data_IF_743340687569
#
_entry.id   IF_743340687569
#
_cell.length_a   1.000
_cell.length_b   1.000
_cell.length_c   1.000
_cell.angle_alpha   90.00
_cell.angle_beta   90.00
_cell.angle_gamma   90.00
#
_symmetry.space_group_name_H-M   'P 1'
#
loop_
_entity.id
_entity.type
_entity.pdbx_description
1 polymer ?
#
# COMPACT_ATOMS: atom_id res chain seq x y z
N UNK A 1 -9.89 11.24 23.24
CA UNK A 1 -8.37 10.51 22.88
C UNK A 1 -8.85 9.74 21.81
N UNK A 2 -8.34 10.52 20.34
CA UNK A 2 -8.62 10.04 18.98
C UNK A 2 -7.88 8.23 19.11
N UNK A 3 -7.89 7.34 18.87
CA UNK A 3 -7.59 6.03 18.84
C UNK A 3 -7.98 5.42 17.43
N UNK A 4 -7.35 4.71 16.58
CA UNK A 4 -7.66 3.48 15.72
C UNK A 4 -6.81 1.90 16.65
N UNK A 5 -7.93 1.32 16.11
CA UNK A 5 -7.15 -0.08 16.23
C UNK A 5 -6.40 -0.51 15.03
N UNK A 6 -5.44 -1.35 15.71
CA UNK A 6 -4.16 -1.66 14.66
C UNK A 6 -4.54 -3.14 14.51
N UNK A 7 -4.23 -3.66 13.30
CA UNK A 7 -4.85 -5.06 13.15
C UNK A 7 -3.23 -5.28 11.98
N UNK A 8 -3.01 -6.74 12.34
CA UNK A 8 -2.24 -7.36 11.32
C UNK A 8 -3.21 -8.60 10.25
N UNK A 9 -3.23 -8.12 9.01
CA UNK A 9 -4.14 -9.39 8.71
C UNK A 9 -5.67 -9.06 8.90
N UNK A 10 -6.43 -9.73 10.48
CA UNK A 10 -7.51 -10.10 11.16
C UNK A 10 -7.36 -10.37 12.38
N UNK A 11 -5.79 -9.98 12.81
CA UNK A 11 -5.35 -10.10 13.98
C UNK A 11 -5.04 -9.04 14.84
N UNK A 12 -5.70 -8.47 15.84
CA UNK A 12 -5.39 -7.55 16.54
C UNK A 12 -4.30 -7.39 17.25
N UNK A 13 -3.42 -6.58 16.83
CA UNK A 13 -1.79 -6.14 17.28
C UNK A 13 -1.90 -4.72 18.69
N UNK A 14 -2.62 -3.91 18.97
CA UNK A 14 -2.27 -3.14 19.07
C UNK A 14 -3.54 -1.72 19.00
N UNK A 15 -3.12 -0.64 19.64
CA UNK A 15 -4.07 0.68 19.35
C UNK A 15 -2.92 1.95 19.51
N UNK A 16 -3.04 2.61 17.72
CA UNK A 16 -2.37 3.78 18.24
C UNK A 16 -3.85 5.28 18.19
N UNK A 17 -3.11 5.99 19.33
CA UNK A 17 -3.65 7.18 19.27
C UNK A 17 -2.97 8.24 19.55
N UNK A 18 -4.17 9.60 19.34
CA UNK A 18 -3.32 10.81 19.21
C UNK A 18 -3.52 12.20 20.76
N UNK A 19 -3.17 12.30 20.84
CA UNK A 19 -3.03 13.78 22.27
C UNK A 19 -2.91 14.86 22.48
N UNK A 20 -3.30 15.55 22.45
CA UNK A 20 -3.65 17.45 23.05
C UNK A 20 -3.10 18.05 21.51
N UNK A 21 -3.19 18.87 21.53
CA UNK A 21 -2.51 19.99 20.59
C UNK A 21 -1.38 19.82 19.82
N UNK A 22 -0.25 19.49 20.34
CA UNK A 22 0.44 18.41 20.43
C UNK A 22 0.88 17.46 19.14
N UNK A 23 -0.36 16.99 18.80
CA UNK A 23 -0.29 15.45 18.13
C UNK A 23 0.74 14.81 18.50
N UNK A 24 0.72 14.41 20.17
CA UNK A 24 0.99 13.45 20.55
C UNK A 24 0.92 12.13 20.02
N UNK A 25 1.56 11.44 19.41
CA UNK A 25 1.42 9.44 19.30
C UNK A 25 1.57 9.08 20.27
N UNK A 26 1.00 8.07 20.15
CA UNK A 26 0.95 6.71 21.20
C UNK A 26 0.65 5.30 20.36
N UNK A 27 1.66 4.70 20.80
CA UNK A 27 1.25 2.99 20.36
C UNK A 27 1.54 2.08 21.08
N UNK A 28 0.32 1.37 21.24
CA UNK A 28 0.77 0.19 23.00
C UNK A 28 0.20 -1.46 21.88
N UNK A 29 0.52 -2.35 22.25
CA UNK A 29 0.82 -3.34 21.94
C UNK A 29 -0.42 -4.43 22.74
N UNK A 30 -1.38 -5.06 22.17
CA UNK A 30 -2.19 -6.12 22.72
C UNK A 30 -1.46 -7.52 23.77
N UNK A 31 -1.76 -7.22 24.81
CA UNK A 31 -0.83 -8.00 25.62
C UNK A 31 -0.83 -9.62 24.66
N UNK A 32 -2.00 -9.93 24.14
CA UNK A 32 -1.95 -11.66 23.35
C UNK A 32 -0.60 -11.11 21.96
N UNK A 33 -0.56 -10.03 21.30
CA UNK A 33 0.30 -9.86 20.39
C UNK A 33 1.62 -10.04 21.30
N UNK A 34 2.34 -8.94 22.37
CA UNK A 34 3.49 -9.37 22.42
C UNK A 34 3.81 -10.47 22.93
N UNK A 35 2.54 -11.25 23.56
CA UNK A 35 3.34 -12.57 23.96
C UNK A 35 3.35 -13.95 22.60
N UNK A 36 3.70 -13.46 22.10
CA UNK A 36 3.19 -14.64 20.37
C UNK A 36 3.71 -13.95 18.93
N UNK A 37 3.57 -12.80 19.00
CA UNK A 37 4.00 -11.98 18.01
C UNK A 37 5.39 -11.19 17.75
N UNK A 38 5.19 -10.01 17.19
CA UNK A 38 6.87 -9.22 16.76
C UNK A 38 6.31 -7.87 16.42
N UNK A 39 7.46 -7.32 16.84
CA UNK A 39 7.47 -5.85 16.66
C UNK A 39 7.45 -5.44 15.09
N UNK A 40 6.54 -4.60 15.16
CA UNK A 40 6.10 -4.19 13.42
C UNK A 40 7.22 -3.14 12.83
N UNK A 41 7.81 -2.62 13.87
CA UNK A 41 8.94 -1.95 13.52
C UNK A 41 10.41 -1.72 14.59
N UNK A 42 11.34 -2.11 14.06
CA UNK A 42 12.78 -1.84 15.32
C UNK A 42 12.59 -0.48 16.22
N UNK A 43 11.93 0.21 15.52
CA UNK A 43 11.73 1.34 16.47
C UNK A 43 10.30 1.38 17.01
N UNK A 44 9.64 0.45 17.11
CA UNK A 44 8.40 0.43 18.14
C UNK A 44 8.23 -0.56 18.67
N UNK A 45 9.32 -1.01 19.63
CA UNK A 45 9.69 -1.97 20.84
C UNK A 45 8.49 -2.50 21.53
N UNK A 46 8.70 -3.74 22.14
CA UNK A 46 8.04 -4.29 23.10
C UNK A 46 8.38 -3.69 24.09
N UNK A 47 7.40 -3.38 25.32
CA UNK A 47 7.82 -3.18 26.68
C UNK A 47 8.80 -1.93 26.95
N UNK A 48 9.28 -1.20 26.10
CA UNK A 48 9.49 0.28 25.87
C UNK A 48 8.61 1.38 25.70
N UNK A 49 9.61 2.66 25.62
CA UNK A 49 8.72 3.87 25.76
C UNK A 49 9.06 4.08 24.55
N UNK A 50 7.89 4.00 23.28
CA UNK A 50 7.92 4.59 21.92
C UNK A 50 8.29 5.92 22.05
N UNK A 51 8.55 6.10 21.31
CA UNK A 51 9.00 7.81 20.80
C UNK A 51 7.15 8.03 19.98
N UNK A 52 7.12 9.04 20.57
CA UNK A 52 5.93 10.27 19.49
C UNK A 52 6.89 10.69 18.06
N UNK A 53 7.36 10.32 17.76
CA UNK A 53 8.08 10.71 16.60
C UNK A 53 8.27 9.72 16.00
N UNK A 54 8.77 8.51 16.17
CA UNK A 54 9.33 7.44 15.56
C UNK A 54 8.00 6.89 15.31
N UNK A 55 6.79 6.88 16.03
CA UNK A 55 5.08 6.66 15.13
C UNK A 55 4.84 7.69 14.45
N UNK A 56 5.00 8.75 14.45
CA UNK A 56 4.82 9.75 13.17
C UNK A 56 5.75 9.80 12.21
N UNK A 57 6.90 9.16 11.94
CA UNK A 57 7.64 9.09 10.71
C UNK A 57 6.94 7.33 10.38
N UNK A 58 6.79 6.38 11.23
CA UNK A 58 6.27 5.06 10.70
C UNK A 58 4.97 5.09 9.91
N UNK A 59 4.12 6.13 9.79
CA UNK A 59 2.93 6.25 9.95
C UNK A 59 2.88 7.43 8.37
N UNK A 60 3.85 8.31 8.65
CA UNK A 60 4.21 8.81 7.10
C UNK A 60 4.82 8.01 6.31
N UNK A 61 5.77 7.26 6.56
CA UNK A 61 6.42 5.91 5.56
C UNK A 61 5.22 5.04 4.77
N UNK A 62 3.93 5.17 5.95
CA UNK A 62 2.76 4.56 5.33
C UNK A 62 2.01 5.44 4.43
N UNK A 63 2.00 6.34 3.70
CA UNK A 63 1.06 7.28 3.36
C UNK A 63 1.36 7.22 1.90
N UNK A 64 0.37 7.48 0.84
CA UNK A 64 1.39 7.87 -0.22
C UNK A 64 2.26 8.90 -0.84
N UNK A 65 2.84 9.16 -1.65
CA UNK A 65 3.93 10.36 -2.10
C UNK A 65 3.32 10.93 -2.98
N UNK A 66 3.65 12.03 -3.39
CA UNK A 66 3.44 12.91 -4.60
C UNK A 66 2.17 13.42 -4.86
N UNK A 67 1.39 12.84 -6.13
CA UNK A 67 -0.09 13.04 -6.35
C UNK A 67 -0.99 12.00 -5.76
N UNK A 68 -0.24 10.95 -5.16
CA UNK A 68 -1.02 10.09 -4.77
C UNK A 68 -1.61 10.93 -3.42
N UNK A 69 -0.33 11.33 -2.69
CA UNK A 69 -1.28 12.05 -1.69
C UNK A 69 -2.52 13.18 -2.15
N UNK A 70 -1.90 13.97 -3.11
CA UNK A 70 -2.72 14.97 -3.24
C UNK A 70 -4.48 14.41 -3.61
N UNK A 71 -3.84 13.32 -4.12
CA UNK A 71 -5.15 12.85 -4.84
C UNK A 71 -6.39 12.38 -3.78
N UNK A 72 -5.36 11.93 -2.91
CA UNK A 72 -5.76 11.68 -1.32
C UNK A 72 -6.54 12.31 -0.67
N UNK A 73 -6.06 13.48 -0.31
CA UNK A 73 -6.08 15.05 0.85
C UNK A 73 -7.23 15.39 -0.25
N UNK A 74 -7.63 15.61 -1.99
CA UNK A 74 -8.72 16.10 -2.42
C UNK A 74 -9.91 15.13 -2.16
N UNK A 75 -9.45 14.06 -1.96
CA UNK A 75 -10.94 13.17 -2.12
C UNK A 75 -11.49 13.08 -0.66
N UNK A 76 -10.76 12.98 0.44
CA UNK A 76 -10.83 12.85 1.70
C UNK A 76 -11.24 14.50 2.32
N UNK A 77 -11.24 15.64 2.05
CA UNK A 77 -10.74 16.94 2.07
C UNK A 77 -10.32 16.85 3.75
N UNK A 78 -9.08 15.68 3.61
CA UNK A 78 -8.40 16.11 4.71
C UNK A 78 -6.95 16.47 4.33
N UNK A 79 -6.34 17.62 5.20
CA UNK A 79 -4.79 18.46 5.64
C UNK A 79 -3.54 16.86 5.24
N UNK A 80 -2.99 17.57 4.21
CA UNK A 80 -1.78 16.77 4.51
C UNK A 80 -0.41 16.93 5.84
N UNK A 81 -0.86 17.35 6.66
CA UNK A 81 -0.08 17.47 7.70
C UNK A 81 -1.47 16.28 8.92
N UNK A 82 -2.33 16.42 8.46
CA UNK A 82 -3.43 15.66 9.60
C UNK A 82 -3.10 13.94 9.41
N UNK A 83 -1.52 13.77 9.39
CA UNK A 83 -1.21 12.20 9.54
C UNK A 83 -2.27 11.33 9.77
N UNK A 84 -3.09 11.45 11.10
CA UNK A 84 -3.74 10.54 12.48
C UNK A 84 -5.22 10.82 11.02
N UNK A 85 -5.38 11.66 10.98
CA UNK A 85 -6.68 11.68 9.57
C UNK A 85 -6.69 10.96 8.86
N UNK A 86 -5.27 11.02 7.87
CA UNK A 86 -5.56 10.32 7.06
C UNK A 86 -4.99 8.75 7.02
N UNK A 87 -4.76 8.55 7.77
CA UNK A 87 -4.62 7.06 8.21
C UNK A 87 -5.90 6.33 8.50
N UNK A 88 -6.70 7.37 9.23
CA UNK A 88 -7.88 7.02 9.82
C UNK A 88 -9.12 7.13 8.43
N UNK A 89 -8.80 7.59 7.33
CA UNK A 89 -9.33 7.96 5.86
C UNK A 89 -9.01 6.50 5.20
N UNK A 90 -7.98 6.33 5.17
CA UNK A 90 -7.01 5.25 3.74
C UNK A 90 -7.60 3.72 4.92
N UNK A 91 -7.76 3.52 6.22
CA UNK A 91 -8.01 2.20 6.94
C UNK A 91 -7.25 1.36 6.36
N UNK A 92 -7.98 0.34 5.70
CA UNK A 92 -7.77 -1.16 5.51
C UNK A 92 -6.42 -1.51 4.56
N UNK A 93 -6.04 -0.63 3.71
CA UNK A 93 -5.49 -0.68 2.86
C UNK A 93 -4.01 -0.15 2.84
N UNK A 94 -2.89 -0.37 3.19
CA UNK A 94 -1.48 0.08 3.53
C UNK A 94 -0.67 -1.15 2.93
N UNK A 95 0.63 -0.61 2.35
CA UNK A 95 1.65 -1.41 1.92
C UNK A 95 1.65 -2.92 3.09
N UNK A 96 2.04 -3.80 2.80
CA UNK A 96 2.37 -4.70 3.69
C UNK A 96 1.11 -5.37 4.20
N UNK A 97 0.67 -5.82 5.84
CA UNK A 97 -0.25 -6.53 6.33
C UNK A 97 -0.65 -5.48 7.10
N UNK A 98 -0.65 -4.20 7.76
CA UNK A 98 -0.96 -3.47 8.13
C UNK A 98 -2.47 -3.15 8.27
N UNK A 99 -3.29 -2.88 9.00
CA UNK A 99 -4.81 -2.12 8.65
C UNK A 99 -5.12 -1.49 10.27
N UNK A 100 -5.58 -0.14 9.71
CA UNK A 100 -6.16 1.02 10.83
C UNK A 100 -7.52 1.14 10.61
N UNK A 101 -7.82 1.07 12.22
CA UNK A 101 -9.42 1.85 12.46
C UNK A 101 -10.59 0.35 12.38
N UNK A 102 -11.91 0.23 12.95
CA UNK A 102 -12.47 -0.47 13.35
C UNK A 102 -13.12 -0.87 12.73
N UNK A 103 -13.32 -2.13 11.35
CA UNK A 103 -13.91 -2.63 10.54
C UNK A 103 -15.00 -2.29 10.15
N UNK A 104 -15.77 -1.44 9.56
CA UNK A 104 -17.02 -1.02 8.89
C UNK A 104 -17.41 -1.48 7.22
N UNK A 105 -16.31 -2.35 6.54
CA UNK A 105 -16.54 -3.08 5.45
C UNK A 105 -17.25 -4.33 5.19
N UNK A 106 -17.96 -4.79 4.44
CA UNK A 106 -18.66 -6.15 4.23
C UNK A 106 -17.37 -6.92 4.27
N UNK A 107 -17.19 -7.79 4.78
CA UNK A 107 -15.95 -8.62 4.84
C UNK A 107 -15.96 -9.56 3.59
N UNK A 108 -17.03 -9.98 2.98
CA UNK A 108 -17.31 -10.82 2.36
C UNK A 108 -16.27 -10.40 0.64
N UNK A 109 -15.70 -11.72 0.09
CA UNK A 109 -14.68 -11.24 -0.63
C UNK A 109 -15.54 -11.03 -2.20
N UNK A 110 -15.06 -10.36 -2.98
CA UNK A 110 -15.71 -9.12 -4.18
C UNK A 110 -14.43 -9.30 -5.25
N UNK A 111 -14.57 -9.75 -6.15
CA UNK A 111 -13.94 -9.37 -7.22
C UNK A 111 -14.88 -9.05 -7.93
N UNK A 112 -14.00 -7.71 -8.65
CA UNK A 112 -14.42 -6.77 -9.75
C UNK A 112 -13.62 -6.87 -10.51
N UNK A 113 -13.84 -7.29 -12.16
CA UNK A 113 -13.26 -7.90 -13.37
C UNK A 113 -12.98 -7.01 -13.98
N UNK A 114 -11.55 -5.97 -14.05
CA UNK A 114 -11.08 -5.45 -14.95
C UNK A 114 -10.87 -5.57 -16.76
N UNK A 115 -11.95 -5.46 -17.73
CA UNK A 115 -11.65 -5.78 -18.80
C UNK A 115 -10.57 -4.92 -19.77
N UNK A 116 -10.12 -5.61 -20.39
CA UNK A 116 -9.05 -4.88 -21.55
C UNK A 116 -9.64 -3.51 -21.70
N UNK A 117 -10.39 -3.35 -22.54
CA UNK A 117 -10.89 -2.39 -22.81
C UNK A 117 -11.39 -1.23 -22.20
N UNK A 118 -11.56 -1.29 -20.93
CA UNK A 118 -11.42 -0.76 -19.37
C UNK A 118 -10.08 -0.25 -19.28
N UNK A 119 -9.18 -1.01 -19.16
CA UNK A 119 -7.75 -0.71 -18.70
C UNK A 119 -7.16 -0.16 -19.38
N UNK A 120 -7.36 -0.01 -20.33
CA UNK A 120 -6.69 0.75 -21.78
C UNK A 120 -7.44 2.06 -21.68
N UNK A 121 -8.59 2.09 -21.78
CA UNK A 121 -9.48 3.66 -21.55
C UNK A 121 -8.49 4.52 -21.01
N UNK A 122 -8.71 3.30 -19.42
CA UNK A 122 -7.89 4.23 -18.03
C UNK A 122 -6.76 4.62 -18.64
N UNK A 123 -5.77 4.17 -19.12
CA UNK A 123 -4.21 3.98 -19.41
C UNK A 123 -4.55 5.79 -20.42
N UNK A 124 -5.31 5.93 -21.36
CA UNK A 124 -5.70 6.96 -22.21
C UNK A 124 -6.03 8.24 -21.59
N UNK A 125 -6.40 7.82 -20.22
CA UNK A 125 -6.91 9.34 -19.64
C UNK A 125 -5.69 9.50 -18.61
N UNK A 126 -4.40 8.63 -18.03
CA UNK A 126 -4.08 8.27 -17.16
C UNK A 126 -2.94 9.99 -16.53
N UNK A 127 -3.12 10.99 -17.54
CA UNK A 127 -2.35 12.50 -17.73
C UNK A 127 -3.54 13.50 -17.03
N UNK A 128 -4.94 12.76 -16.74
CA UNK A 128 -5.88 13.75 -16.42
C UNK A 128 -6.58 13.07 -15.40
N UNK A 129 -6.54 11.91 -15.09
CA UNK A 129 -7.59 11.22 -14.03
C UNK A 129 -6.40 10.15 -13.39
N UNK A 130 -6.40 10.28 -12.02
CA UNK A 130 -5.85 9.05 -11.39
C UNK A 130 -6.38 7.76 -11.51
N UNK A 131 -5.51 6.90 -11.99
CA UNK A 131 -5.35 5.59 -12.46
C UNK A 131 -6.10 4.81 -10.57
N UNK A 132 -6.10 5.90 -9.91
CA UNK A 132 -6.51 4.93 -8.58
C UNK A 132 -7.43 4.67 -8.34
N UNK A 133 -8.41 5.65 -8.70
CA UNK A 133 -9.73 6.23 -8.49
C UNK A 133 -10.14 5.06 -9.62
N UNK A 134 -11.56 4.21 -8.95
CA UNK A 134 -12.41 3.40 -9.46
C UNK A 134 -13.88 2.98 -8.56
N UNK A 135 -14.93 2.94 -9.55
CA UNK A 135 -16.36 2.87 -8.56
C UNK A 135 -16.70 3.93 -7.55
N UNK A 136 -15.92 5.31 -7.86
CA UNK A 136 -16.05 5.98 -6.99
C UNK A 136 -15.06 6.47 -6.01
N UNK A 137 -14.28 4.99 -5.68
CA UNK A 137 -13.34 4.55 -4.53
C UNK A 137 -12.10 4.92 -4.37
N UNK A 138 -11.31 5.35 -4.20
CA UNK A 138 -9.70 5.48 -3.87
C UNK A 138 -9.39 3.99 -3.76
N UNK A 139 -8.56 3.42 -4.28
CA UNK A 139 -7.71 2.15 -4.46
C UNK A 139 -6.19 2.54 -3.56
N UNK A 140 -6.16 1.40 -2.42
CA UNK A 140 -4.30 1.44 -2.52
C UNK A 140 -3.81 2.27 -3.18
N UNK A 141 -3.20 3.42 -3.02
CA UNK A 141 -1.90 4.53 -3.33
C UNK A 141 -0.79 3.66 -3.04
N UNK A 142 0.54 2.73 -3.26
CA UNK A 142 1.67 2.51 -2.69
C UNK A 142 2.76 3.94 -2.58
N UNK A 143 3.52 3.77 -1.79
CA UNK A 143 4.14 5.13 -1.70
C UNK A 143 4.85 5.27 -2.92
N UNK A 144 5.23 6.08 -3.43
CA UNK A 144 6.56 6.29 -4.71
C UNK A 144 5.75 7.41 -6.06
N UNK A 145 6.58 7.47 -6.63
CA UNK A 145 6.25 8.52 -8.03
C UNK A 145 5.36 8.17 -9.26
N UNK A 146 5.55 6.57 -9.60
CA UNK A 146 5.09 6.59 -10.48
C UNK A 146 3.64 6.03 -10.43
N UNK A 147 2.81 6.05 -11.19
CA UNK A 147 1.66 5.39 -11.73
C UNK A 147 1.04 3.96 -11.74
N UNK A 148 0.56 3.67 -10.40
CA UNK A 148 0.24 2.11 -10.44
C UNK A 148 -0.99 1.88 -9.89
N UNK A 149 -1.36 0.76 -10.09
CA UNK A 149 -2.77 0.10 -9.29
C UNK A 149 -2.59 -1.41 -8.95
N UNK A 150 -2.62 -1.49 -7.54
CA UNK A 150 -2.97 -3.09 -7.03
C UNK A 150 -4.23 -3.78 -7.60
N UNK A 151 -3.56 -4.99 -8.23
CA UNK A 151 -4.84 -6.07 -8.92
C UNK A 151 -4.44 -7.22 -8.38
N UNK A 152 -5.81 -7.72 -8.17
CA UNK A 152 -5.58 -9.44 -8.00
C UNK A 152 -5.86 -9.71 -9.82
N UNK A 153 -4.89 -11.01 -9.61
CA UNK A 153 -4.90 -11.76 -11.28
C UNK A 153 -5.70 -13.71 -9.98
N UNK A 154 -6.89 -13.32 -10.72
CA UNK A 154 -7.45 -15.07 -10.60
C UNK A 154 -8.21 -15.44 -11.55
N UNK A 155 -7.43 -16.84 -12.01
CA UNK A 155 -8.13 -17.66 -12.92
C UNK A 155 -7.39 -16.92 -14.26
N UNK A 156 -6.50 -16.44 -14.55
CA UNK A 156 -6.09 -15.51 -15.55
C UNK A 156 -6.90 -14.25 -15.90
N UNK A 157 -8.02 -14.08 -15.51
CA UNK A 157 -8.82 -12.83 -14.76
C UNK A 157 -8.03 -11.72 -14.01
N UNK A 158 -8.03 -10.60 -14.63
CA UNK A 158 -7.36 -9.20 -13.99
C UNK A 158 -8.43 -8.97 -13.07
N UNK A 159 -8.42 -8.33 -12.09
CA UNK A 159 -9.92 -7.39 -11.43
C UNK A 159 -9.16 -6.51 -9.95
N UNK A 160 -9.83 -6.21 -9.62
CA UNK A 160 -9.70 -5.14 -8.17
C UNK A 160 -10.47 -6.47 -6.85
N UNK A 161 -9.56 -6.39 -6.32
CA UNK A 161 -9.69 -7.01 -4.78
C UNK A 161 -10.87 -5.94 -3.92
N UNK A 162 -11.78 -6.29 -3.68
CA UNK A 162 -12.85 -5.74 -2.70
C UNK A 162 -13.34 -6.90 -1.49
N UNK A 163 -13.41 -6.06 -0.33
CA UNK A 163 -13.98 -6.50 0.68
C UNK A 163 -12.73 -7.79 1.79
N UNK A 164 -13.11 -8.94 1.37
CA UNK A 164 -12.00 -9.95 2.22
C UNK A 164 -10.79 -10.55 1.22
N UNK A 165 -10.64 -9.58 0.18
CA UNK A 165 -9.89 -10.29 -0.98
C UNK A 165 -8.68 -9.33 -0.90
N UNK A 166 -7.65 -10.12 -1.61
CA UNK A 166 -6.56 -8.78 -1.34
C UNK A 166 -6.15 -8.90 -2.98
N UNK A 167 -5.20 -7.92 -3.04
CA UNK A 167 -4.07 -7.78 -4.14
C UNK A 167 -2.97 -8.50 -4.04
N UNK A 168 -2.63 -9.32 -5.38
CA UNK A 168 -1.88 -10.13 -5.51
C UNK A 168 -0.21 -9.72 -6.77
N UNK A 169 -0.95 -8.46 -7.03
CA UNK A 169 -0.05 -7.88 -8.38
C UNK A 169 -0.07 -6.58 -8.34
N UNK A 170 1.03 -5.61 -8.82
CA UNK A 170 1.05 -4.17 -8.73
C UNK A 170 1.55 -4.04 -10.85
N UNK A 171 0.18 -3.10 -11.04
CA UNK A 171 0.61 -2.86 -12.39
C UNK A 171 1.38 -1.36 -12.37
N UNK A 172 2.12 -1.19 -13.23
CA UNK A 172 3.01 -0.15 -13.05
C UNK A 172 2.72 0.27 -14.70
N UNK A 173 2.32 1.69 -14.83
CA UNK A 173 2.07 2.16 -15.84
C UNK A 173 3.04 3.71 -16.07
N UNK A 174 3.40 3.89 -17.54
CA UNK A 174 4.46 5.09 -17.73
C UNK A 174 3.11 6.23 -18.25
N UNK A 175 3.59 7.49 -18.48
CA UNK A 175 3.07 8.82 -18.28
C UNK A 175 4.05 9.45 -19.05
N UNK A 176 3.71 10.22 -19.87
CA UNK A 176 4.16 11.30 -20.84
C UNK A 176 5.67 11.80 -20.18
N UNK A 177 5.61 12.14 -18.82
CA UNK A 177 7.07 12.72 -18.57
C UNK A 177 8.09 11.87 -18.00
N UNK A 178 7.46 10.15 -18.09
CA UNK A 178 8.47 8.90 -17.63
C UNK A 178 8.32 8.20 -18.77
N UNK A 179 8.66 8.41 -20.01
CA UNK A 179 8.89 7.48 -21.34
C UNK A 179 9.61 6.16 -21.36
N UNK A 180 8.94 5.27 -21.45
CA UNK A 180 9.99 4.22 -21.54
C UNK A 180 9.88 3.24 -20.11
N UNK A 181 9.46 3.89 -19.15
CA UNK A 181 9.89 3.63 -17.98
C UNK A 181 9.63 2.26 -17.74
N UNK A 182 8.12 1.60 -17.84
CA UNK A 182 7.97 0.55 -17.74
C UNK A 182 8.76 -0.87 -18.36
N UNK A 183 8.81 -0.46 -19.95
CA UNK A 183 9.96 -1.22 -20.52
C UNK A 183 11.57 -1.45 -19.95
N UNK A 184 12.32 -0.12 -19.65
CA UNK A 184 13.14 0.04 -18.60
C UNK A 184 13.21 -1.05 -17.70
N UNK A 185 12.04 -0.60 -16.66
CA UNK A 185 12.07 -1.65 -15.52
C UNK A 185 11.64 -2.88 -15.91
N UNK A 186 11.20 -3.71 -16.58
CA UNK A 186 11.09 -4.73 -17.41
C UNK A 186 12.20 -5.16 -17.45
N UNK A 187 13.54 -4.85 -18.49
CA UNK A 187 14.81 -5.67 -18.76
C UNK A 187 15.66 -5.01 -17.29
N UNK A 188 15.30 -4.03 -16.61
CA UNK A 188 16.52 -4.70 -15.58
C UNK A 188 15.88 -5.36 -14.56
N UNK A 189 14.52 -5.42 -14.23
CA UNK A 189 14.27 -6.69 -13.33
C UNK A 189 14.08 -8.05 -13.74
N UNK A 190 14.38 -8.14 -15.33
CA UNK A 190 14.73 -9.59 -16.12
C UNK A 190 16.42 -9.59 -15.91
N UNK A 191 17.16 -9.14 -15.69
CA UNK A 191 18.51 -8.98 -16.16
C UNK A 191 18.86 -9.45 -14.65
N UNK A 192 18.54 -8.42 -13.54
CA UNK A 192 18.77 -8.93 -11.99
C UNK A 192 18.31 -10.34 -11.53
N UNK A 193 17.60 -10.69 -12.37
CA UNK A 193 17.04 -12.02 -12.17
C UNK A 193 17.98 -13.16 -12.61
N UNK A 194 18.26 -12.94 -14.03
CA UNK A 194 19.13 -13.81 -14.73
C UNK A 194 20.03 -13.27 -14.12
N UNK A 195 20.85 -12.67 -13.39
CA UNK A 195 22.21 -12.59 -13.22
C UNK A 195 22.25 -12.97 -11.18
N UNK A 196 21.03 -13.77 -11.24
CA UNK A 196 20.66 -14.43 -9.49
C UNK A 196 20.53 -13.62 -8.52
N UNK A 197 20.10 -12.75 -8.68
CA UNK A 197 20.01 -11.81 -7.37
C UNK A 197 18.30 -12.01 -7.19
N UNK A 198 17.67 -12.30 -5.94
CA UNK A 198 16.33 -11.90 -5.56
C UNK A 198 15.90 -10.70 -6.33
N UNK A 199 14.62 -10.85 -6.79
CA UNK A 199 13.95 -9.96 -7.44
C UNK A 199 12.66 -10.62 -7.64
N UNK A 200 11.18 -9.37 -7.23
CA UNK A 200 10.17 -9.77 -7.37
C UNK A 200 10.18 -9.98 -9.23
N UNK A 201 8.78 -11.09 -9.44
CA UNK A 201 8.36 -11.48 -10.89
C UNK A 201 7.75 -10.72 -10.87
N UNK A 202 8.28 -10.35 -12.58
CA UNK A 202 7.73 -9.22 -13.70
C UNK A 202 7.23 -10.21 -14.72
N UNK A 203 6.23 -9.15 -15.24
CA UNK A 203 5.97 -9.92 -16.45
C UNK A 203 5.33 -8.32 -17.55
N UNK A 204 5.79 -8.20 -18.60
CA UNK A 204 5.43 -7.13 -19.59
C UNK A 204 4.26 -7.52 -20.20
N UNK A 205 3.11 -6.86 -20.30
CA UNK A 205 1.84 -6.93 -20.90
C UNK A 205 1.47 -5.82 -21.96
N UNK A 206 0.44 -5.73 -22.67
CA UNK A 206 0.19 -4.94 -23.50
C UNK A 206 -1.29 -4.50 -23.64
N UNK A 207 -1.31 -3.36 -23.06
CA UNK A 207 -3.09 -3.00 -23.39
C UNK A 207 -3.00 -2.44 -24.71
N UNK A 208 -3.74 -2.71 -25.68
CA UNK A 208 -3.81 -1.64 -27.32
C UNK A 208 -2.28 -1.45 -27.49
N UNK A 209 -1.70 0.02 -27.53
CA UNK A 209 -0.56 0.18 -27.75
C UNK A 209 0.12 0.59 -26.33
N UNK A 210 -0.63 0.28 -25.14
CA UNK A 210 -0.08 0.74 -23.61
C UNK A 210 0.69 -0.72 -23.27
N UNK A 211 2.35 -0.44 -23.16
CA UNK A 211 3.04 -1.35 -22.53
C UNK A 211 2.64 -1.39 -20.84
N UNK A 212 2.65 -1.87 -19.53
CA UNK A 212 2.39 -2.61 -18.58
C UNK A 212 3.12 -3.19 -18.06
N UNK A 213 3.65 -2.68 -16.61
CA UNK A 213 4.68 -3.88 -16.04
C UNK A 213 3.86 -4.39 -14.74
N UNK A 214 3.76 -5.53 -14.79
CA UNK A 214 3.03 -6.56 -14.08
C UNK A 214 4.33 -6.82 -12.94
N UNK A 215 3.96 -6.56 -12.21
CA UNK A 215 5.02 -6.99 -10.87
C UNK A 215 3.99 -7.88 -9.39
N UNK A 216 4.56 -9.08 -9.60
CA UNK A 216 4.02 -10.00 -8.32
C UNK A 216 4.57 -9.28 -6.96
N UNK A 217 3.66 -9.57 -6.26
CA UNK A 217 3.82 -8.90 -5.10
C UNK A 217 4.57 -9.89 -3.62
N UNK A 218 5.45 -9.54 -3.23
CA UNK A 218 6.62 -10.71 -2.53
C UNK A 218 6.00 -10.61 -1.17
N UNK A 219 5.11 -9.32 -0.87
CA UNK A 219 4.68 -9.50 0.80
C UNK A 219 3.20 -10.02 0.90
N UNK A 220 2.64 -11.18 -0.39
CA UNK A 220 1.79 -11.51 -0.50
C UNK A 220 2.04 -13.12 -0.52
N UNK A 221 1.29 -13.85 0.17
CA UNK A 221 1.47 -15.79 0.30
C UNK A 221 0.19 -16.20 -0.46
N UNK A 222 0.32 -16.41 -1.45
CA UNK A 222 -1.04 -17.65 -2.30
C UNK A 222 -1.62 -18.47 -1.60
N UNK A 223 -3.10 -18.90 -1.32
CA UNK A 223 -2.88 -19.86 -1.30
C UNK A 223 -4.35 -20.20 -1.92
N UNK A 224 -4.91 -21.78 -2.70
CA UNK A 224 -5.93 -22.06 -3.23
C UNK A 224 -6.92 -20.80 -3.29
N UNK A 225 -8.01 -20.28 -2.18
CA UNK A 225 -8.80 -19.41 -1.98
C UNK A 225 -8.54 -18.41 -1.38
N UNK A 226 -7.16 -17.76 -0.71
CA UNK A 226 -6.75 -16.72 0.60
C UNK A 226 -5.34 -16.20 0.08
N UNK A 227 -5.26 -15.06 0.28
CA UNK A 227 -4.08 -13.84 0.03
C UNK A 227 -3.29 -13.83 1.57
N UNK A 228 -2.62 -14.30 2.13
CA UNK A 228 -2.11 -14.11 3.42
C UNK A 228 -1.45 -12.47 2.96
N UNK A 229 -1.27 -12.05 4.32
CA UNK A 229 -0.34 -10.62 3.68
C UNK A 229 0.87 -11.01 4.79
N UNK A 230 2.04 -10.64 4.26
CA UNK A 230 3.44 -10.41 4.85
C UNK A 230 3.37 -9.00 5.00
N UNK A 231 4.08 -9.02 6.65
CA UNK A 231 4.25 -7.24 6.72
C UNK A 231 5.73 -7.06 6.35
N UNK A 232 5.44 -6.43 6.22
CA UNK A 232 7.02 -5.49 5.54
C UNK A 232 7.46 -4.26 5.55
N UNK A 233 8.84 -3.64 5.78
CA UNK A 233 8.90 -2.51 6.45
C UNK A 233 9.83 -1.84 4.95
N UNK A 234 9.75 -1.00 5.11
CA UNK A 234 10.84 -0.23 4.09
C UNK A 234 12.02 0.23 4.48
N UNK A 235 13.50 0.53 4.37
CA UNK A 235 14.86 1.48 4.59
C UNK A 235 14.33 2.30 5.57
N UNK A 236 13.65 3.12 5.09
CA UNK A 236 13.69 4.44 6.13
C UNK A 236 12.42 4.06 7.51
N UNK A 237 11.23 3.23 7.05
CA UNK A 237 10.92 2.77 8.30
C UNK A 237 11.78 1.59 8.89
N UNK A 238 12.80 0.90 8.68
CA UNK A 238 14.03 0.08 9.56
C UNK A 238 14.87 1.50 9.99
N UNK A 239 15.06 2.31 9.35
CA UNK A 239 15.81 3.11 9.95
C UNK A 239 15.61 4.04 11.04
N UNK A 240 14.78 4.70 11.09
CA UNK A 240 13.45 5.88 11.63
C UNK A 240 13.77 7.01 10.91
N UNK A 241 14.09 6.61 9.53
CA UNK A 241 14.25 7.74 8.86
C UNK A 241 12.81 8.32 8.27
N UNK A 242 12.46 10.02 7.90
CA UNK A 242 11.65 10.22 7.39
C UNK A 242 11.85 10.45 5.94
N UNK A 243 10.57 10.51 5.18
CA UNK A 243 10.59 10.17 3.94
C UNK A 243 11.29 10.99 2.68
N UNK A 244 11.72 12.10 3.66
CA UNK A 244 12.40 13.15 2.82
C UNK A 244 13.78 12.78 2.64
N UNK A 245 14.29 11.84 2.84
CA UNK A 245 15.88 11.39 2.90
C UNK A 245 15.40 10.13 1.99
N UNK A 246 15.04 9.65 1.04
CA UNK A 246 14.99 8.81 -0.18
C UNK A 246 16.01 9.44 -1.62
N UNK A 247 17.19 9.30 -1.32
CA UNK A 247 18.14 9.75 -2.05
C UNK A 247 18.38 9.19 -3.38
#
# INVERSE_FOLDING_TARGET
MNELPVKLNDLPIGTIGITGKKEIYKFEYTDEWKASGYEISPHLPFDKTISSGSIKRFLENLLPEGKGLDDLTSFTHISKNNIFGLMQAMGFETSGALSFGRIHKDTRPLFRPITEKELTQRIDEIESKSIIIWDKKQRLSLAWVQEKLPVLLKDEALGLANGGLSSTHILKFQTKRNENIVVNEYFCMSLAKEAGLMVAEVSLRKYAEHPVLMVERFDRVISKHTVKKLHIIDGCQMLDLPLFLQV
#
